data_IF_787968651592
#
_entry.id   IF_787968651592
#
_cell.length_a   1.000
_cell.length_b   1.000
_cell.length_c   1.000
_cell.angle_alpha   90.00
_cell.angle_beta   90.00
_cell.angle_gamma   90.00
#
_symmetry.space_group_name_H-M   'P 1'
#
loop_
_entity.id
_entity.type
_entity.pdbx_description
1 polymer ?
#
# COMPACT_ATOMS: atom_id res chain seq x y z
N UNK A 1 -5.00 -28.96 -42.60
CA UNK A 1 -3.62 -28.53 -42.41
C UNK A 1 -4.02 -27.09 -41.88
N UNK A 2 -2.88 -26.76 -40.13
CA UNK A 2 -2.45 -26.16 -39.79
C UNK A 2 -3.68 -24.89 -39.38
N UNK A 3 -3.86 -25.04 -38.37
CA UNK A 3 -3.35 -24.08 -37.00
C UNK A 3 -3.35 -22.59 -36.80
N UNK A 4 -4.89 -22.35 -36.09
CA UNK A 4 -4.26 -21.53 -34.29
C UNK A 4 -3.64 -20.20 -34.61
N UNK A 5 -4.36 -19.32 -34.09
CA UNK A 5 -3.96 -18.18 -33.34
C UNK A 5 -5.19 -17.98 -32.43
N UNK A 6 -5.05 -18.83 -31.13
CA UNK A 6 -5.24 -18.22 -29.69
C UNK A 6 -4.51 -16.81 -29.42
N UNK A 7 -4.52 -15.72 -29.46
CA UNK A 7 -4.08 -14.91 -28.96
C UNK A 7 -5.14 -14.22 -27.81
N UNK A 8 -4.12 -14.76 -26.71
CA UNK A 8 -4.35 -15.02 -25.41
C UNK A 8 -4.64 -12.96 -24.86
N UNK A 9 -5.93 -12.36 -24.90
CA UNK A 9 -5.40 -11.53 -23.94
C UNK A 9 -6.70 -11.54 -23.05
N UNK A 10 -6.18 -12.38 -21.42
CA UNK A 10 -6.80 -12.62 -20.58
C UNK A 10 -6.31 -11.30 -19.64
N UNK A 11 -6.62 -11.35 -18.54
CA UNK A 11 -6.45 -10.24 -17.39
C UNK A 11 -7.06 -8.85 -17.32
N UNK A 12 -8.48 -8.78 -18.12
CA UNK A 12 -9.73 -8.07 -17.14
C UNK A 12 -9.99 -8.70 -15.70
N UNK A 13 -8.74 -9.23 -15.23
CA UNK A 13 -8.85 -9.55 -13.96
C UNK A 13 -9.99 -8.36 -13.42
N UNK A 14 -11.11 -8.76 -12.50
CA UNK A 14 -11.41 -7.45 -11.75
C UNK A 14 -11.07 -7.45 -10.48
N UNK A 15 -10.09 -6.03 -10.16
CA UNK A 15 -9.01 -6.04 -9.00
C UNK A 15 -9.62 -5.42 -8.44
N UNK A 16 -10.84 -5.66 -7.73
CA UNK A 16 -11.50 -5.04 -6.95
C UNK A 16 -10.39 -5.35 -5.31
N UNK A 17 -9.57 -6.26 -5.12
CA UNK A 17 -8.70 -6.41 -4.23
C UNK A 17 -7.00 -5.77 -4.18
N UNK A 18 -7.11 -5.10 -5.28
CA UNK A 18 -5.39 -4.39 -5.16
C UNK A 18 -6.06 -2.88 -4.72
N UNK A 19 -6.87 -2.33 -4.04
CA UNK A 19 -6.64 -1.13 -3.51
C UNK A 19 -6.66 -1.46 -1.97
N UNK A 20 -5.92 -0.18 -1.92
CA UNK A 20 -5.45 0.11 -0.62
C UNK A 20 -5.31 1.85 -0.56
N UNK A 21 -5.98 1.63 1.24
CA UNK A 21 -6.21 3.38 1.33
C UNK A 21 -5.22 3.51 2.60
N UNK A 22 -4.56 4.21 2.08
CA UNK A 22 -3.60 4.71 2.87
C UNK A 22 -3.86 5.74 4.00
N UNK A 23 -3.35 5.31 5.26
CA UNK A 23 -4.02 6.34 6.49
C UNK A 23 -2.96 7.02 6.80
N UNK A 24 -1.32 6.59 7.15
CA UNK A 24 -0.60 7.27 7.82
C UNK A 24 0.51 6.59 7.31
N UNK A 25 2.09 7.56 7.58
CA UNK A 25 3.18 7.29 7.19
C UNK A 25 4.22 7.30 8.12
N UNK A 26 5.32 6.97 8.23
CA UNK A 26 6.33 7.00 9.13
C UNK A 26 7.46 8.35 8.66
N UNK A 27 7.74 9.44 9.09
CA UNK A 27 8.34 10.33 8.15
C UNK A 27 9.49 9.74 8.42
N UNK A 28 10.52 10.28 7.21
CA UNK A 28 11.63 10.22 6.81
C UNK A 28 12.38 9.35 5.83
N UNK A 29 13.55 8.98 5.38
CA UNK A 29 14.13 7.95 3.99
C UNK A 29 13.43 6.80 4.08
N UNK A 30 13.02 6.25 5.33
CA UNK A 30 12.27 4.87 4.70
C UNK A 30 11.24 4.79 5.68
N UNK A 31 9.88 5.35 4.71
CA UNK A 31 8.83 5.19 4.91
C UNK A 31 8.14 3.83 5.33
N UNK A 32 7.33 3.79 6.19
CA UNK A 32 6.59 2.48 7.03
C UNK A 32 5.00 3.25 6.61
N UNK A 33 4.16 2.67 6.06
CA UNK A 33 2.97 3.18 5.63
C UNK A 33 1.94 2.15 6.33
N UNK A 34 0.88 2.73 6.98
CA UNK A 34 -0.27 2.12 7.51
C UNK A 34 -1.72 2.32 6.67
N UNK A 35 -2.09 0.96 6.07
CA UNK A 35 -3.15 1.08 5.02
C UNK A 35 -4.37 0.39 5.84
N UNK A 36 -5.33 0.59 4.87
CA UNK A 36 -6.31 -0.08 5.30
C UNK A 36 -6.73 -0.53 3.80
N UNK A 37 -7.31 -2.03 3.62
CA UNK A 37 -6.71 -3.02 2.47
C UNK A 37 -8.90 -2.61 2.28
N UNK A 38 -8.80 -3.33 0.62
CA UNK A 38 -10.33 -3.04 0.44
C UNK A 38 -11.33 -4.04 1.41
N UNK A 39 -10.58 -5.27 2.27
CA UNK A 39 -11.15 -5.98 2.68
C UNK A 39 -11.90 -5.42 4.16
N UNK A 40 -11.20 -4.43 4.59
CA UNK A 40 -11.18 -3.21 5.62
C UNK A 40 -10.19 -3.67 6.62
N UNK A 41 -9.36 -4.34 6.03
CA UNK A 41 -8.11 -5.04 7.42
C UNK A 41 -7.17 -3.70 7.44
N UNK A 42 -6.57 -3.70 8.37
CA UNK A 42 -5.26 -2.64 8.56
C UNK A 42 -4.23 -3.42 8.65
N UNK A 43 -3.29 -3.17 7.80
CA UNK A 43 -1.54 -3.41 7.50
C UNK A 43 -0.96 -2.33 7.61
N UNK A 44 0.21 -2.77 7.54
CA UNK A 44 1.39 -1.94 7.89
C UNK A 44 2.70 -2.60 6.19
N UNK A 45 2.96 -2.05 5.77
CA UNK A 45 3.91 -1.76 4.55
C UNK A 45 5.26 -1.25 4.95
N UNK A 46 6.25 -2.18 4.38
CA UNK A 46 7.70 -1.54 5.14
C UNK A 46 8.25 -1.23 3.54
N UNK A 47 9.28 -0.18 3.64
CA UNK A 47 9.83 -0.04 2.49
C UNK A 47 11.24 -1.06 2.30
N UNK A 48 11.65 -1.43 3.48
CA UNK A 48 12.90 -2.58 2.93
C UNK A 48 12.21 -3.58 2.00
N UNK A 49 10.82 -4.34 2.12
CA UNK A 49 10.05 -4.78 1.37
C UNK A 49 9.84 -4.34 -0.22
N UNK A 50 10.14 -3.14 -0.40
CA UNK A 50 9.87 -2.27 -1.17
C UNK A 50 7.57 -2.54 -1.61
N UNK A 51 7.20 -2.75 -0.48
CA UNK A 51 5.79 -2.67 -0.59
C UNK A 51 4.99 -3.57 -0.65
N UNK A 52 5.87 -4.76 -0.69
CA UNK A 52 5.30 -6.09 -0.79
C UNK A 52 4.25 -6.39 0.14
N UNK A 53 3.19 -6.39 -0.75
CA UNK A 53 1.84 -7.01 -0.02
C UNK A 53 1.59 -8.83 0.88
N UNK A 54 2.42 -9.70 0.76
CA UNK A 54 2.56 -10.77 0.98
C UNK A 54 3.53 -10.49 2.38
N UNK A 55 4.65 -9.46 2.81
CA UNK A 55 5.57 -9.36 3.64
C UNK A 55 5.11 -8.24 4.32
N UNK A 56 3.61 -7.91 4.39
CA UNK A 56 3.34 -7.10 5.52
C UNK A 56 2.64 -7.27 6.80
N UNK A 57 2.46 -6.59 8.05
CA UNK A 57 2.27 -7.40 9.23
C UNK A 57 0.47 -6.53 9.37
N UNK A 58 0.07 -7.38 9.90
CA UNK A 58 -1.63 -6.86 10.31
C UNK A 58 -1.30 -6.25 11.76
N UNK A 59 -2.22 -4.84 11.83
CA UNK A 59 -2.11 -3.73 12.82
C UNK A 59 -3.91 -3.87 13.51
N UNK A 60 -4.00 -3.67 14.60
CA UNK A 60 -5.61 -3.13 15.14
C UNK A 60 -5.33 -1.97 14.85
N UNK A 61 -7.02 -1.21 15.52
CA UNK A 61 -8.00 0.25 15.04
C UNK A 61 -6.66 0.48 16.64
N UNK A 62 -6.47 -0.33 17.54
CA UNK A 62 -6.26 0.61 18.80
C UNK A 62 -4.56 0.71 18.46
N UNK A 63 -4.13 -0.14 17.73
CA UNK A 63 -2.24 0.03 17.58
C UNK A 63 -2.35 0.95 16.64
N UNK A 64 -2.79 1.75 15.79
CA UNK A 64 -3.35 2.34 14.94
C UNK A 64 -3.14 4.27 15.46
N UNK A 65 -4.07 4.26 16.59
CA UNK A 65 -4.22 5.25 17.30
C UNK A 65 -3.50 5.27 18.59
N UNK A 66 -2.68 4.14 18.82
CA UNK A 66 -1.59 4.57 20.15
C UNK A 66 -0.33 4.88 19.32
N UNK A 67 0.15 4.23 18.51
CA UNK A 67 1.35 4.12 17.92
C UNK A 67 1.68 4.58 16.74
N UNK A 68 1.05 5.30 15.69
CA UNK A 68 0.46 5.02 14.33
C UNK A 68 0.35 7.11 14.88
N UNK A 69 -0.62 7.46 15.48
CA UNK A 69 -1.35 8.80 15.41
C UNK A 69 -1.02 9.10 17.18
N UNK A 70 -1.05 8.44 18.23
CA UNK A 70 -0.54 8.90 19.40
C UNK A 70 0.44 9.36 20.00
N UNK A 71 1.25 8.64 19.06
CA UNK A 71 2.80 8.68 19.60
C UNK A 71 3.95 9.69 18.54
N UNK A 72 3.08 10.08 17.58
CA UNK A 72 3.92 11.24 16.50
C UNK A 72 4.91 10.17 16.06
N UNK A 73 4.63 8.85 16.15
CA UNK A 73 5.62 8.30 15.21
C UNK A 73 5.74 8.31 13.69
N UNK A 74 4.11 8.62 13.34
CA UNK A 74 3.48 8.01 12.19
C UNK A 74 2.49 9.70 11.40
N UNK A 75 2.92 10.27 10.48
CA UNK A 75 2.08 11.56 10.26
C UNK A 75 0.69 10.88 9.60
N UNK A 76 -0.43 11.44 10.20
CA UNK A 76 -1.71 11.51 9.98
C UNK A 76 -2.19 12.00 8.47
N UNK A 77 -2.53 10.98 7.74
CA UNK A 77 -3.33 11.83 6.71
C UNK A 77 -4.57 11.85 6.26
N UNK A 78 -5.11 12.64 5.34
CA UNK A 78 -6.69 12.65 4.48
C UNK A 78 -6.45 11.65 3.97
N UNK A 79 -6.92 10.52 3.98
CA UNK A 79 -6.76 8.64 3.94
C UNK A 79 -6.91 8.88 1.49
N UNK A 80 -5.90 8.37 1.41
CA UNK A 80 -5.64 8.20 -0.19
C UNK A 80 -5.76 6.75 -0.87
N UNK A 81 -6.46 6.46 -1.62
CA UNK A 81 -6.78 5.28 -2.03
C UNK A 81 -5.56 5.28 -3.62
N UNK A 82 -5.31 4.01 -3.44
CA UNK A 82 -3.78 3.80 -4.25
C UNK A 82 -3.85 2.27 -4.84
N UNK A 83 -3.63 1.99 -5.80
CA UNK A 83 -3.28 0.79 -6.39
C UNK A 83 -2.00 0.26 -4.92
N UNK A 84 -2.03 -1.44 -4.87
CA UNK A 84 -1.17 -2.02 -3.97
C UNK A 84 0.39 -1.63 -4.62
N UNK A 85 0.73 -2.45 -5.85
CA UNK A 85 1.02 -2.31 -6.95
C UNK A 85 2.13 -1.00 -7.02
N UNK A 86 1.45 0.65 -7.01
CA UNK A 86 1.64 1.58 -7.23
C UNK A 86 1.94 2.72 -5.97
N UNK A 87 2.37 1.55 -4.60
CA UNK A 87 2.48 2.31 -3.14
C UNK A 87 3.97 2.41 -3.25
N UNK A 88 5.23 1.97 -3.88
CA UNK A 88 6.39 2.08 -3.96
C UNK A 88 6.78 3.73 -4.84
N UNK A 89 6.06 3.89 -5.82
CA UNK A 89 5.84 5.36 -6.45
C UNK A 89 4.84 6.02 -6.33
N UNK A 90 3.83 6.16 -5.08
CA UNK A 90 3.51 7.33 -4.04
C UNK A 90 4.38 7.34 -3.25
N UNK A 91 4.72 6.70 -2.43
CA UNK A 91 5.82 7.13 -1.81
C UNK A 91 7.38 8.29 -2.07
N UNK A 92 7.67 7.19 -3.18
CA UNK A 92 8.67 8.35 -3.95
C UNK A 92 8.29 9.59 -4.38
N UNK A 93 6.91 9.78 -5.22
CA UNK A 93 6.68 11.01 -5.73
C UNK A 93 6.35 12.09 -4.57
N UNK A 94 5.55 11.99 -3.23
CA UNK A 94 4.52 12.22 -2.69
C UNK A 94 5.48 12.38 -1.03
N UNK A 95 5.79 11.38 -0.67
CA UNK A 95 6.42 11.30 0.46
C UNK A 95 7.93 11.31 0.51
N UNK A 96 8.93 11.04 -0.48
CA UNK A 96 10.09 11.08 -0.63
C UNK A 96 10.00 12.74 -1.26
N UNK A 97 10.75 13.83 -0.70
CA UNK A 97 11.87 14.86 -2.11
C UNK A 97 12.83 14.30 -2.53
N UNK A 98 13.02 13.33 -3.71
CA UNK A 98 14.13 13.18 -4.64
C UNK A 98 14.28 14.81 -4.87
N UNK A 99 14.91 15.54 -4.11
CA UNK A 99 15.84 16.52 -5.12
C UNK A 99 17.05 16.35 -5.44
#
# INVERSE_FOLDING_TARGET
MRSEIAIDCLCMVKESHNEAKILAYSPGRYPILVVELSSGELRTFYYETGYDSERTKSVTESWLRENAIGRHSFIEITPREVSILELRDYVRRELLEEA
#
